data_IF_451970855775
#
_entry.id   IF_451970855775
#
_cell.length_a   1.000
_cell.length_b   1.000
_cell.length_c   1.000
_cell.angle_alpha   90.00
_cell.angle_beta   90.00
_cell.angle_gamma   90.00
#
_symmetry.space_group_name_H-M   'P 1'
#
loop_
_entity.id
_entity.type
_entity.pdbx_description
1 polymer ?
#
# COMPACT_ATOMS: atom_id res chain seq x y z
N UNK A 1 -59.29 57.42 -13.79
CA UNK A 1 -59.57 57.48 -12.48
C UNK A 1 -58.49 56.26 -12.14
N UNK A 2 -57.73 56.62 -10.82
CA UNK A 2 -57.60 58.19 -9.95
C UNK A 2 -56.78 56.82 -9.09
N UNK A 3 -55.70 57.51 -8.82
CA UNK A 3 -54.86 57.97 -7.48
C UNK A 3 -54.40 56.96 -7.01
N UNK A 4 -52.95 56.33 -6.43
CA UNK A 4 -51.88 57.04 -5.49
C UNK A 4 -51.99 55.99 -4.06
N UNK A 5 -51.61 55.34 -3.58
CA UNK A 5 -50.36 55.53 -2.87
C UNK A 5 -49.42 55.04 -1.86
N UNK A 6 -48.24 54.91 -1.86
CA UNK A 6 -47.49 55.06 -0.66
C UNK A 6 -46.75 53.73 -0.38
N UNK A 7 -45.45 53.36 -0.59
CA UNK A 7 -44.18 53.14 0.21
C UNK A 7 -43.98 52.13 0.68
N UNK A 8 -42.83 51.98 1.43
CA UNK A 8 -42.18 50.76 1.40
C UNK A 8 -41.58 50.01 2.87
N UNK A 9 -40.65 48.78 2.55
CA UNK A 9 -40.33 48.25 3.96
C UNK A 9 -39.01 47.97 3.07
N UNK A 10 -38.05 48.72 3.56
CA UNK A 10 -36.58 48.25 3.54
C UNK A 10 -36.26 47.85 5.21
N UNK A 11 -35.96 46.86 5.14
CA UNK A 11 -35.03 46.02 5.97
C UNK A 11 -33.82 45.43 5.24
N UNK A 12 -32.46 46.02 5.41
CA UNK A 12 -31.00 45.45 5.50
C UNK A 12 -31.07 43.81 4.69
N UNK A 13 -30.37 43.80 3.78
CA UNK A 13 -28.82 44.22 3.62
C UNK A 13 -27.55 43.39 5.31
N UNK A 14 -27.14 42.48 4.17
CA UNK A 14 -25.83 41.95 4.83
C UNK A 14 -25.95 40.72 4.81
N UNK A 15 -25.91 39.90 4.15
CA UNK A 15 -25.48 37.82 4.10
C UNK A 15 -25.17 37.33 3.32
N UNK A 16 -24.09 38.28 2.45
CA UNK A 16 -23.36 37.41 1.44
C UNK A 16 -22.15 37.16 0.68
N UNK A 17 -21.41 38.02 1.82
CA UNK A 17 -19.97 37.90 1.58
C UNK A 17 -19.32 37.59 3.11
N UNK A 18 -19.18 36.19 3.67
CA UNK A 18 -18.27 35.79 4.76
C UNK A 18 -18.16 34.26 4.16
N UNK A 19 -17.56 34.15 3.13
CA UNK A 19 -17.42 32.96 2.53
C UNK A 19 -15.50 32.50 2.00
N UNK A 20 -15.46 33.84 2.17
CA UNK A 20 -13.97 34.11 1.39
C UNK A 20 -12.52 34.26 2.02
N UNK A 21 -12.47 33.97 3.43
CA UNK A 21 -11.33 34.07 3.97
C UNK A 21 -10.59 32.82 4.72
N UNK A 22 -11.16 31.49 4.49
CA UNK A 22 -10.82 30.26 5.27
C UNK A 22 -9.80 29.51 4.39
N UNK A 23 -8.92 29.95 3.37
CA UNK A 23 -8.57 29.18 2.60
C UNK A 23 -7.34 29.49 2.54
N UNK A 24 -6.51 30.28 2.77
CA UNK A 24 -5.44 30.94 2.73
C UNK A 24 -4.05 30.63 4.33
N UNK A 25 -4.50 29.53 5.19
CA UNK A 25 -3.82 29.59 6.07
C UNK A 25 -3.23 27.75 6.22
N UNK A 26 -3.50 27.02 5.32
CA UNK A 26 -2.90 25.56 5.89
C UNK A 26 -2.39 25.21 4.66
N UNK A 27 -1.62 25.62 3.96
CA UNK A 27 -0.88 25.57 2.73
C UNK A 27 0.90 25.55 2.89
N UNK A 28 0.86 26.19 4.31
CA UNK A 28 2.22 26.14 4.37
C UNK A 28 2.57 25.07 4.98
N UNK A 29 2.35 23.97 5.96
CA UNK A 29 2.48 23.07 6.71
C UNK A 29 2.64 21.27 6.63
N UNK A 30 1.66 21.25 5.18
CA UNK A 30 1.66 19.71 4.81
C UNK A 30 3.09 19.44 3.60
N UNK A 31 3.96 20.17 3.46
CA UNK A 31 5.55 19.55 2.69
C UNK A 31 6.66 19.49 3.84
N UNK A 32 6.68 18.80 4.94
CA UNK A 32 7.25 19.10 5.53
C UNK A 32 7.37 17.24 6.20
N UNK A 33 6.01 16.49 5.77
CA UNK A 33 5.93 15.28 6.24
C UNK A 33 6.16 14.18 5.06
N UNK A 34 6.41 15.05 3.68
CA UNK A 34 6.90 13.88 2.86
C UNK A 34 8.53 13.76 2.71
N UNK A 35 9.34 14.36 3.24
CA UNK A 35 10.47 13.57 3.54
C UNK A 35 10.76 12.32 3.88
N UNK A 36 10.77 11.18 2.94
CA UNK A 36 11.19 10.08 3.14
C UNK A 36 11.58 9.48 4.38
N UNK A 37 11.06 8.73 4.75
CA UNK A 37 11.66 7.93 5.63
C UNK A 37 12.21 6.67 4.91
N UNK A 38 13.35 6.94 4.39
CA UNK A 38 14.47 6.57 3.41
C UNK A 38 15.09 5.87 5.18
N UNK A 39 14.65 4.51 5.33
CA UNK A 39 14.92 4.02 6.21
C UNK A 39 16.49 3.66 6.12
N UNK A 40 17.58 4.18 6.19
CA UNK A 40 18.99 4.12 6.37
C UNK A 40 18.53 2.33 7.24
N UNK A 41 18.37 1.48 6.43
CA UNK A 41 18.49 -0.21 7.11
C UNK A 41 19.74 0.13 8.52
N UNK A 42 19.57 0.63 9.88
CA UNK A 42 19.97 0.40 10.56
C UNK A 42 20.28 -0.87 10.93
N UNK A 43 21.61 -1.70 10.21
CA UNK A 43 21.79 -3.16 10.34
C UNK A 43 21.60 -3.56 11.45
N UNK A 44 20.80 -4.11 11.88
CA UNK A 44 20.38 -5.27 13.11
C UNK A 44 22.37 -5.18 13.71
N UNK A 45 22.82 -5.74 14.44
CA UNK A 45 23.99 -5.90 14.91
C UNK A 45 23.49 -7.03 14.64
N UNK A 46 24.91 -7.99 14.07
CA UNK A 46 24.96 -9.42 13.24
C UNK A 46 24.02 -9.99 12.00
N UNK A 47 23.73 -8.50 11.26
CA UNK A 47 23.07 -8.74 10.06
C UNK A 47 23.82 -8.93 9.12
N UNK A 48 23.82 -9.61 8.43
CA UNK A 48 24.90 -9.90 7.07
C UNK A 48 25.08 -8.44 6.11
N UNK A 49 26.45 -8.81 5.99
CA UNK A 49 26.76 -7.23 4.91
C UNK A 49 25.59 -6.96 3.29
N UNK A 50 25.21 -8.45 3.60
CA UNK A 50 24.49 -8.44 1.77
C UNK A 50 23.00 -7.74 1.84
N UNK A 51 22.57 -7.45 3.39
CA UNK A 51 21.42 -7.28 3.15
C UNK A 51 20.55 -6.01 2.37
N UNK A 52 21.42 -5.10 2.27
CA UNK A 52 20.73 -4.60 1.45
C UNK A 52 20.39 -4.61 -0.16
N UNK A 53 21.54 -5.41 -0.27
CA UNK A 53 21.50 -6.05 -2.00
C UNK A 53 20.14 -6.93 -1.80
N UNK A 54 19.99 -7.67 -0.84
CA UNK A 54 19.21 -8.98 -0.78
C UNK A 54 17.90 -8.30 -0.82
N UNK A 55 17.79 -7.53 0.12
CA UNK A 55 16.44 -6.54 0.31
C UNK A 55 15.87 -5.94 -1.09
N UNK A 56 16.63 -5.59 -1.81
CA UNK A 56 16.55 -4.62 -3.16
C UNK A 56 16.28 -5.93 -4.04
N UNK A 57 17.00 -6.88 -3.91
CA UNK A 57 17.08 -8.00 -5.01
C UNK A 57 15.41 -8.70 -4.80
N UNK A 58 14.81 -8.52 -3.03
CA UNK A 58 14.15 -9.50 -2.81
C UNK A 58 12.81 -8.63 -3.51
N UNK A 59 12.71 -6.98 -3.05
CA UNK A 59 11.38 -6.52 -3.81
C UNK A 59 11.59 -6.36 -5.25
N UNK A 60 12.51 -6.37 -5.91
CA UNK A 60 12.42 -6.70 -7.84
C UNK A 60 11.72 -8.01 -7.89
N UNK A 61 12.14 -9.47 -7.47
CA UNK A 61 11.24 -10.71 -6.82
C UNK A 61 10.09 -10.81 -6.78
N UNK A 62 9.69 -9.88 -5.78
CA UNK A 62 8.05 -9.46 -5.78
C UNK A 62 7.70 -9.27 -6.75
N UNK A 63 7.71 -8.06 -7.16
CA UNK A 63 6.91 -7.39 -8.66
C UNK A 63 6.90 -8.26 -9.85
N UNK A 64 8.32 -9.17 -9.90
CA UNK A 64 8.24 -10.19 -10.57
C UNK A 64 7.26 -11.51 -10.84
N UNK A 65 7.09 -11.41 -9.62
CA UNK A 65 5.93 -12.33 -9.29
C UNK A 65 4.62 -12.00 -9.62
N UNK A 66 4.17 -10.89 -9.27
CA UNK A 66 2.93 -10.24 -9.50
C UNK A 66 2.64 -10.33 -10.82
N UNK A 67 3.56 -9.90 -11.61
CA UNK A 67 3.69 -10.12 -13.04
C UNK A 67 3.44 -11.50 -13.24
N UNK A 68 4.24 -12.69 -12.97
CA UNK A 68 4.12 -13.68 -13.75
C UNK A 68 2.57 -14.25 -12.80
N UNK A 69 2.09 -13.86 -11.75
CA UNK A 69 0.74 -14.60 -11.34
C UNK A 69 -0.57 -13.92 -12.07
N UNK A 70 -0.37 -12.95 -12.80
CA UNK A 70 -0.96 -12.04 -13.83
C UNK A 70 -0.92 -12.44 -15.00
N UNK A 71 -0.07 -13.20 -15.51
CA UNK A 71 -0.01 -13.59 -16.64
C UNK A 71 -0.78 -15.35 -17.05
N UNK A 72 -0.71 -15.92 -15.52
CA UNK A 72 -1.02 -17.32 -16.10
C UNK A 72 -2.76 -17.35 -15.07
N UNK A 73 -3.19 -15.95 -14.67
CA UNK A 73 -4.58 -15.62 -14.31
C UNK A 73 -5.67 -16.62 -14.93
N UNK A 74 -5.31 -16.27 -16.55
CA UNK A 74 -6.44 -17.02 -17.48
C UNK A 74 -5.62 -18.59 -18.20
N UNK A 75 -4.85 -19.07 -17.98
CA UNK A 75 -4.16 -20.72 -17.98
C UNK A 75 -4.93 -21.67 -17.94
N UNK A 76 -4.27 -22.68 -18.15
CA UNK A 76 -5.31 -23.69 -17.37
C UNK A 76 -5.10 -23.94 -15.76
N UNK A 77 -5.47 -25.19 -15.88
CA UNK A 77 -5.50 -25.12 -14.03
C UNK A 77 -4.34 -25.77 -13.56
N UNK A 78 -3.38 -26.76 -14.29
CA UNK A 78 -2.06 -27.58 -14.57
C UNK A 78 -1.18 -26.13 -14.16
N UNK A 79 -1.15 -25.69 -15.03
CA UNK A 79 0.02 -24.40 -15.00
C UNK A 79 -0.26 -23.47 -14.01
N UNK A 80 -1.70 -22.82 -13.80
CA UNK A 80 -2.21 -21.98 -12.55
C UNK A 80 -1.33 -22.64 -11.35
N UNK A 81 -1.67 -24.21 -11.08
CA UNK A 81 -0.93 -24.96 -9.60
C UNK A 81 0.42 -24.92 -9.90
N UNK A 82 1.32 -25.42 -10.89
CA UNK A 82 2.25 -25.05 -11.40
C UNK A 82 3.34 -23.60 -10.45
N UNK A 83 2.39 -22.93 -11.04
CA UNK A 83 2.66 -21.27 -10.41
C UNK A 83 2.50 -20.81 -9.22
N UNK A 84 1.36 -21.34 -8.80
CA UNK A 84 1.13 -20.79 -7.55
C UNK A 84 1.81 -21.80 -6.22
N UNK A 85 3.03 -23.00 -7.10
CA UNK A 85 3.44 -23.60 -6.18
C UNK A 85 4.81 -23.06 -6.07
N UNK A 86 5.33 -22.84 -7.09
CA UNK A 86 6.63 -21.84 -7.20
C UNK A 86 6.21 -20.31 -6.37
N UNK A 87 5.19 -19.69 -6.41
CA UNK A 87 5.19 -18.54 -5.89
C UNK A 87 5.12 -19.03 -3.89
N UNK A 88 4.21 -20.21 -3.81
CA UNK A 88 4.88 -20.24 -2.56
C UNK A 88 6.09 -20.34 -1.80
N UNK A 89 7.08 -21.21 -2.91
CA UNK A 89 8.29 -21.34 -2.29
C UNK A 89 9.03 -19.92 -2.45
N UNK A 90 8.77 -19.08 -3.29
CA UNK A 90 9.09 -17.73 -3.25
C UNK A 90 8.89 -16.64 -1.91
N UNK A 91 7.61 -17.17 -1.08
CA UNK A 91 6.83 -16.43 0.07
C UNK A 91 8.19 -16.92 1.07
N UNK A 92 8.27 -17.93 0.83
CA UNK A 92 9.35 -18.72 1.89
C UNK A 92 10.17 -17.91 2.08
N UNK A 93 11.01 -17.62 0.87
CA UNK A 93 12.23 -17.23 0.31
C UNK A 93 12.48 -15.46 1.07
N UNK A 94 11.55 -15.17 0.58
CA UNK A 94 11.18 -13.72 1.23
C UNK A 94 10.88 -13.14 2.59
N UNK A 95 10.13 -14.22 3.05
CA UNK A 95 9.98 -14.19 4.41
C UNK A 95 11.42 -14.32 5.70
N UNK A 96 12.10 -15.16 4.76
CA UNK A 96 13.12 -15.42 5.50
C UNK A 96 14.07 -14.22 5.06
N UNK A 97 14.41 -13.52 4.35
CA UNK A 97 15.02 -12.22 3.61
C UNK A 97 14.21 -11.19 4.34
N UNK A 98 13.16 -10.56 4.87
CA UNK A 98 12.57 -9.58 5.30
C UNK A 98 12.74 -10.30 7.38
N UNK A 99 12.91 -11.53 7.48
CA UNK A 99 13.60 -12.23 8.72
C UNK A 99 15.01 -11.70 9.30
N UNK A 100 15.68 -11.73 8.47
CA UNK A 100 17.07 -11.82 8.65
C UNK A 100 17.91 -10.15 8.49
N UNK A 101 17.40 -9.55 7.63
CA UNK A 101 17.84 -8.06 7.20
C UNK A 101 17.00 -7.20 7.64
N UNK A 102 15.82 -7.19 8.44
CA UNK A 102 14.68 -6.00 9.11
C UNK A 102 15.07 -6.24 10.24
N UNK A 103 14.39 -5.63 11.23
CA UNK A 103 14.61 -5.44 12.50
C UNK A 103 13.14 -4.75 13.17
N UNK A 104 12.52 -4.47 13.96
CA UNK A 104 11.56 -4.01 15.02
C UNK A 104 10.36 -3.87 14.20
N UNK A 105 9.31 -2.79 13.89
CA UNK A 105 8.10 -2.98 13.59
C UNK A 105 8.18 -3.35 11.84
N UNK A 106 9.17 -3.05 10.98
CA UNK A 106 9.22 -2.78 9.82
C UNK A 106 9.32 -4.26 9.59
N UNK A 107 10.39 -5.15 10.13
CA UNK A 107 10.20 -6.86 9.87
C UNK A 107 8.67 -7.46 10.47
N UNK A 108 8.50 -6.95 11.65
CA UNK A 108 7.03 -7.63 11.94
C UNK A 108 5.82 -7.48 10.37
N UNK A 109 6.01 -6.23 10.37
CA UNK A 109 4.95 -6.10 8.99
C UNK A 109 5.05 -6.71 8.12
N UNK A 110 6.27 -6.97 7.52
CA UNK A 110 6.77 -7.43 6.19
C UNK A 110 6.98 -9.01 6.35
N UNK A 111 7.11 -9.39 7.66
CA UNK A 111 7.32 -11.36 8.02
C UNK A 111 5.83 -11.62 7.69
N UNK A 112 5.30 -10.55 8.87
CA UNK A 112 3.36 -10.85 8.87
C UNK A 112 2.65 -10.73 7.56
N UNK A 113 2.66 -9.96 6.86
CA UNK A 113 2.44 -10.12 5.38
C UNK A 113 2.86 -11.90 4.49
N UNK A 114 4.12 -11.73 4.49
CA UNK A 114 4.63 -12.92 3.89
C UNK A 114 3.93 -13.96 4.33
N UNK A 115 3.24 -14.09 5.90
CA UNK A 115 2.64 -15.30 6.59
C UNK A 115 1.35 -15.29 5.95
N UNK A 116 0.93 -14.09 5.81
CA UNK A 116 -0.71 -14.07 5.51
C UNK A 116 -1.19 -14.71 3.84
N UNK A 117 0.02 -14.12 3.32
CA UNK A 117 0.13 -14.32 2.19
C UNK A 117 0.38 -15.93 1.41
N UNK A 118 1.63 -16.76 2.18
CA UNK A 118 1.66 -18.20 2.38
C UNK A 118 0.57 -18.60 3.18
N UNK A 119 -0.37 -18.40 3.82
CA UNK A 119 -1.55 -19.08 4.01
C UNK A 119 -2.57 -19.24 3.34
N UNK A 120 -3.05 -17.82 2.79
CA UNK A 120 -3.93 -17.74 1.24
C UNK A 120 -3.57 -18.51 0.57
N UNK A 121 -2.39 -18.76 -0.27
CA UNK A 121 -1.69 -19.72 -1.37
C UNK A 121 -2.15 -20.95 -0.94
N UNK A 122 -1.48 -21.40 0.26
CA UNK A 122 -1.54 -22.86 0.83
C UNK A 122 -3.75 -23.54 0.71
N UNK A 123 -4.44 -22.47 1.24
CA UNK A 123 -5.50 -22.45 1.18
C UNK A 123 -5.68 -23.26 -0.41
N UNK A 124 -5.48 -22.01 -1.18
CA UNK A 124 -5.55 -22.17 -2.85
C UNK A 124 -5.38 -23.45 -2.73
N UNK A 125 -4.45 -23.65 -3.08
CA UNK A 125 -3.56 -25.10 -3.23
C UNK A 125 -4.31 -26.48 -2.83
N UNK A 126 -4.51 -26.18 -1.79
CA UNK A 126 -5.49 -27.75 -0.88
C UNK A 126 -6.73 -27.99 -1.17
N UNK A 127 -7.53 -26.46 -2.02
CA UNK A 127 -8.81 -26.84 -2.79
C UNK A 127 -9.06 -26.98 -4.18
N UNK A 128 -7.93 -26.72 -4.72
CA UNK A 128 -7.73 -26.49 -6.55
C UNK A 128 -7.02 -27.26 -7.03
N UNK A 129 -5.50 -27.35 -6.12
CA UNK A 129 -4.38 -28.20 -6.86
C UNK A 129 -4.81 -29.60 -6.14
N UNK A 130 -4.86 -31.18 -7.26
CA UNK A 130 -4.25 -32.08 -6.97
C UNK A 130 -2.99 -32.24 -5.74
N UNK A 131 -3.09 -33.19 -4.76
CA UNK A 131 -1.91 -33.69 -4.45
C UNK A 131 -1.12 -34.42 -5.56
N UNK A 132 0.05 -33.83 -5.78
CA UNK A 132 1.16 -34.32 -6.47
C UNK A 132 1.87 -35.59 -5.99
#
# INVERSE_FOLDING_TARGET
MAVMTSRPRRICGIAAERRSRAIAVLAGVAVALLAGQGAIAQGRPGAPATCSRDLFQNEAGLRRQQTRLSAVASADEATQCRTWREHVAFLQQSRAVFATCQSGREREQNVGLMDSELAEYRVLLANRCARR
#
